data_IF_107540345787
#
_entry.id   IF_107540345787
#
_cell.length_a   1.000
_cell.length_b   1.000
_cell.length_c   1.000
_cell.angle_alpha   90.00
_cell.angle_beta   90.00
_cell.angle_gamma   90.00
#
_symmetry.space_group_name_H-M   'P 1'
#
loop_
_entity.id
_entity.type
_entity.pdbx_description
1 polymer ?
#
# COMPACT_ATOMS: atom_id res chain seq x y z
N UNK A 1 -6.97 -2.67 -16.03
CA UNK A 1 -5.84 -2.70 -15.23
C UNK A 1 -5.67 -4.24 -14.69
N UNK A 2 -4.72 -5.13 -14.68
CA UNK A 2 -4.64 -6.27 -14.52
C UNK A 2 -4.17 -6.54 -12.71
N UNK A 3 -4.80 -7.46 -11.81
CA UNK A 3 -4.53 -7.87 -10.54
C UNK A 3 -3.12 -8.47 -10.64
N UNK A 4 -1.98 -7.64 -9.93
CA UNK A 4 -0.68 -7.88 -9.53
C UNK A 4 -0.53 -8.39 -8.55
N UNK A 5 -0.28 -9.47 -7.82
CA UNK A 5 0.18 -9.85 -6.81
C UNK A 5 1.39 -9.33 -6.17
N UNK A 6 2.50 -9.28 -6.86
CA UNK A 6 3.66 -8.78 -7.10
C UNK A 6 3.65 -7.37 -6.23
N UNK A 7 2.64 -6.46 -6.64
CA UNK A 7 2.53 -5.30 -6.60
C UNK A 7 1.99 -5.08 -5.00
N UNK A 8 0.75 -5.82 -5.05
CA UNK A 8 0.20 -6.35 -3.69
C UNK A 8 0.80 -6.05 -2.69
N UNK A 9 1.96 -7.62 -2.81
CA UNK A 9 2.84 -7.56 -1.69
C UNK A 9 4.17 -6.84 -1.72
N UNK A 10 4.36 -5.68 -2.18
CA UNK A 10 5.74 -4.64 -2.17
C UNK A 10 4.77 -3.39 -1.83
N UNK A 11 3.80 -3.29 -1.75
CA UNK A 11 2.90 -2.22 -1.04
C UNK A 11 2.49 -2.52 0.56
N UNK A 12 2.13 -4.03 0.41
CA UNK A 12 2.44 -4.04 1.74
C UNK A 12 3.37 -4.19 2.49
N UNK A 13 4.21 -4.63 2.30
CA UNK A 13 5.48 -4.59 2.64
C UNK A 13 6.07 -2.98 2.79
N UNK A 14 6.23 -2.25 2.14
CA UNK A 14 6.41 -0.80 2.30
C UNK A 14 5.09 -0.45 3.53
N UNK A 15 4.41 -0.60 3.67
CA UNK A 15 3.47 -0.30 4.65
C UNK A 15 3.92 -0.67 5.57
N UNK A 16 4.23 -1.60 5.85
CA UNK A 16 4.69 -2.34 7.05
C UNK A 16 6.00 -1.30 7.49
N UNK A 17 6.67 -1.24 6.95
CA UNK A 17 8.24 -0.67 7.21
C UNK A 17 7.85 1.00 7.77
N UNK A 18 6.72 1.96 7.16
CA UNK A 18 6.47 3.23 7.07
C UNK A 18 5.84 3.48 8.06
N UNK A 19 5.17 2.88 8.55
CA UNK A 19 3.90 3.33 9.28
C UNK A 19 4.35 2.33 10.86
N UNK A 20 3.53 3.40 11.80
CA UNK A 20 3.81 3.03 12.98
C UNK A 20 2.85 3.75 13.67
N UNK A 21 2.19 3.72 14.89
CA UNK A 21 0.85 4.55 15.33
C UNK A 21 0.90 5.45 15.82
N UNK A 22 1.19 6.88 15.29
CA UNK A 22 1.46 7.66 14.65
C UNK A 22 1.88 8.33 12.94
N UNK A 23 2.62 7.61 12.65
CA UNK A 23 3.50 7.70 11.04
C UNK A 23 2.71 6.81 10.63
N UNK A 24 2.11 7.73 9.49
CA UNK A 24 1.23 7.84 8.49
C UNK A 24 1.46 7.82 6.89
N UNK A 25 1.50 7.19 5.67
CA UNK A 25 2.35 7.18 4.85
C UNK A 25 1.24 8.39 3.97
N UNK A 26 1.42 9.76 3.41
CA UNK A 26 0.75 10.60 2.75
C UNK A 26 1.14 9.89 1.00
N UNK A 27 0.16 9.12 0.38
CA UNK A 27 -0.11 9.43 -1.02
C UNK A 27 -0.71 9.99 -1.59
N UNK A 28 0.08 10.51 -2.82
CA UNK A 28 -0.86 11.75 -3.40
C UNK A 28 -1.90 11.37 -4.47
N UNK A 29 -3.28 11.82 -4.47
CA UNK A 29 -4.16 11.54 -5.22
C UNK A 29 -3.87 12.07 -6.56
N UNK A 30 -2.64 13.06 -7.67
CA UNK A 30 -2.07 12.85 -8.60
C UNK A 30 -1.55 12.24 -9.13
N UNK A 31 -1.00 11.39 -9.93
CA UNK A 31 -0.39 10.94 -10.47
C UNK A 31 0.97 11.42 -10.88
N UNK A 32 0.69 12.57 -10.99
CA UNK A 32 1.80 13.38 -11.73
C UNK A 32 2.51 14.24 -10.77
N UNK A 33 2.46 14.21 -9.30
CA UNK A 33 2.81 14.50 -7.99
C UNK A 33 3.49 12.99 -7.40
N UNK A 34 3.46 12.10 -7.66
CA UNK A 34 3.43 10.79 -7.15
C UNK A 34 4.97 10.70 -7.07
N UNK A 35 5.61 10.40 -5.66
CA UNK A 35 6.79 10.42 -5.06
C UNK A 35 6.64 9.34 -4.00
N UNK A 36 6.69 8.17 -4.68
CA UNK A 36 6.90 7.00 -3.28
C UNK A 36 7.78 6.06 -4.37
N UNK A 37 8.72 5.35 -2.97
CA UNK A 37 9.58 4.64 -3.74
C UNK A 37 8.96 3.78 -4.32
N UNK A 38 8.26 2.78 -4.20
CA UNK A 38 7.61 1.87 -5.37
C UNK A 38 7.53 2.28 -6.58
N UNK A 39 7.60 3.48 -7.23
CA UNK A 39 7.44 4.16 -8.11
C UNK A 39 8.56 3.43 -9.25
N UNK A 40 9.88 3.00 -8.25
CA UNK A 40 10.60 2.42 -9.47
C UNK A 40 10.67 0.96 -10.01
N UNK A 41 9.60 0.55 -9.54
CA UNK A 41 9.34 -0.87 -9.57
C UNK A 41 7.77 -0.88 -10.73
N UNK A 42 7.15 0.28 -10.40
CA UNK A 42 5.75 0.09 -10.42
C UNK A 42 5.31 1.59 -11.58
N UNK A 43 4.34 1.81 -12.67
CA UNK A 43 3.96 3.01 -12.56
C UNK A 43 2.85 3.49 -11.67
N UNK A 44 2.71 4.75 -11.52
CA UNK A 44 2.01 5.69 -10.40
C UNK A 44 0.52 4.81 -10.84
N UNK A 45 0.47 4.64 -11.47
CA UNK A 45 -1.43 4.35 -11.58
C UNK A 45 -1.45 2.99 -11.31
N UNK A 46 -0.64 2.27 -11.58
CA UNK A 46 -0.74 0.79 -11.17
C UNK A 46 -0.51 0.43 -9.89
N UNK A 47 0.50 1.87 -9.10
CA UNK A 47 0.37 1.72 -7.65
C UNK A 47 -0.53 2.10 -6.95
N UNK A 48 -1.39 3.50 -7.38
CA UNK A 48 -2.04 3.62 -6.60
C UNK A 48 -3.48 2.67 -6.90
N UNK A 49 -3.88 2.00 -8.10
CA UNK A 49 -4.94 1.21 -8.18
C UNK A 49 -5.07 -0.20 -7.69
N UNK A 50 -3.55 -0.57 -6.90
CA UNK A 50 -3.35 -1.58 -5.81
C UNK A 50 -3.27 -1.43 -4.65
N UNK A 51 -3.41 0.02 -4.08
CA UNK A 51 -3.54 0.33 -3.02
C UNK A 51 -4.81 0.23 -2.66
N UNK A 52 -6.06 0.98 -3.61
CA UNK A 52 -7.32 1.06 -3.41
C UNK A 52 -7.40 -0.63 -3.97
N UNK A 53 -7.22 -1.65 -4.21
CA UNK A 53 -7.49 -2.92 -4.22
C UNK A 53 -6.68 -3.47 -2.28
N UNK A 54 -5.69 -3.18 -2.30
CA UNK A 54 -5.20 -3.51 -0.77
C UNK A 54 -6.33 -2.87 0.18
N UNK A 55 -7.25 -1.95 0.12
CA UNK A 55 -8.28 -1.46 1.27
C UNK A 55 -9.48 -2.33 0.47
N UNK A 56 -9.75 -2.34 -0.37
CA UNK A 56 -10.67 -3.34 -0.79
C UNK A 56 -10.95 -4.75 -0.18
N UNK A 57 -9.46 -5.30 -0.36
CA UNK A 57 -8.94 -6.41 0.57
C UNK A 57 -9.22 -6.19 2.49
N UNK A 58 -9.45 -5.29 2.49
CA UNK A 58 -9.25 -4.90 3.80
C UNK A 58 -8.22 -5.43 4.58
N UNK A 59 -6.87 -5.23 3.84
CA UNK A 59 -5.24 -5.48 4.25
C UNK A 59 -4.51 -3.87 5.03
N UNK A 60 -5.23 -2.87 4.70
CA UNK A 60 -5.35 -1.82 4.86
C UNK A 60 -6.38 -0.78 5.40
N UNK A 61 -5.64 0.13 6.90
CA UNK A 61 -6.88 0.94 6.49
C UNK A 61 -5.97 2.45 6.29
N UNK A 62 -6.66 3.32 6.03
CA UNK A 62 -7.08 4.30 5.22
C UNK A 62 -7.12 5.79 6.51
N UNK A 63 -6.74 6.52 5.88
CA UNK A 63 -7.61 8.09 5.82
C UNK A 63 -7.47 9.24 4.56
N UNK A 64 -9.16 9.74 4.75
CA UNK A 64 -9.34 10.52 3.75
C UNK A 64 -8.14 11.73 3.50
N UNK A 65 -7.94 12.04 4.69
CA UNK A 65 -6.93 13.26 4.45
C UNK A 65 -6.99 14.44 3.67
N UNK A 66 -6.79 15.00 3.10
CA UNK A 66 -6.81 16.36 2.00
C UNK A 66 -7.01 16.10 0.96
N UNK A 67 -7.15 17.51 -0.19
CA UNK A 67 -7.51 17.23 -1.19
C UNK A 67 -6.63 16.78 -2.29
N UNK A 68 -5.11 17.01 -1.66
CA UNK A 68 -4.09 16.53 -2.39
C UNK A 68 -3.32 15.01 -2.02
N UNK A 69 -4.17 14.77 -0.92
CA UNK A 69 -3.16 13.37 -0.65
C UNK A 69 -4.65 12.98 0.05
N UNK A 70 -4.24 11.48 0.22
CA UNK A 70 -4.97 10.24 1.24
C UNK A 70 -3.75 10.01 2.03
N UNK A 71 -4.15 9.17 2.84
CA UNK A 71 -3.28 8.95 3.89
C UNK A 71 -3.25 7.52 4.19
N UNK A 72 -1.99 6.28 4.27
CA UNK A 72 -2.37 4.85 4.35
C UNK A 72 -1.91 4.98 5.78
N UNK A 73 -2.70 4.45 7.01
CA UNK A 73 -2.26 4.55 8.35
C UNK A 73 -1.58 3.07 8.57
N UNK A 74 -2.04 1.99 8.50
CA UNK A 74 -0.96 0.77 9.13
C UNK A 74 -1.98 -0.71 8.08
N UNK A 75 -0.75 -1.32 8.35
CA UNK A 75 -1.85 -2.68 7.89
C UNK A 75 -2.72 -3.18 8.76
N UNK A 76 -4.18 -3.79 8.39
CA UNK A 76 -4.29 -4.38 9.54
C UNK A 76 -4.58 -5.88 9.59
N UNK A 77 -5.13 -6.41 10.55
CA UNK A 77 -4.58 -7.35 10.89
C UNK A 77 -4.65 -8.68 9.62
N UNK A 78 -6.00 -8.44 8.66
CA UNK A 78 -5.73 -9.28 7.70
C UNK A 78 -4.44 -9.31 6.61
N UNK A 79 -3.72 -7.58 6.72
CA UNK A 79 -3.00 -7.63 5.64
C UNK A 79 -1.38 -8.13 6.86
N UNK A 80 -1.43 -8.07 7.66
CA UNK A 80 -0.21 -8.74 8.89
C UNK A 80 -0.15 -10.31 8.21
N UNK A 81 -1.62 -10.94 8.52
CA UNK A 81 -1.61 -12.60 8.23
C UNK A 81 -1.28 -13.20 6.60
N UNK A 82 -1.53 -12.10 5.55
CA UNK A 82 -1.21 -12.24 4.49
C UNK A 82 0.62 -11.86 4.16
N UNK A 83 1.02 -11.12 4.75
CA UNK A 83 2.59 -11.00 4.44
C UNK A 83 3.09 -12.07 5.32
N UNK A 84 2.64 -12.58 6.57
CA UNK A 84 3.26 -13.93 7.22
C UNK A 84 3.06 -14.78 6.91
N UNK A 85 1.97 -15.08 5.78
CA UNK A 85 1.47 -16.59 5.29
C UNK A 85 2.91 -16.43 4.07
N UNK A 86 2.96 -15.38 2.68
CA UNK A 86 3.90 -15.31 2.17
C UNK A 86 5.30 -15.83 2.61
N UNK A 87 5.50 -15.41 3.96
CA UNK A 87 7.39 -15.44 4.67
C UNK A 87 7.14 -17.02 4.67
N UNK A 88 6.44 -17.55 5.21
CA UNK A 88 6.31 -19.04 5.66
C UNK A 88 6.41 -19.74 4.47
N UNK A 89 5.42 -19.38 3.25
CA UNK A 89 5.95 -20.42 1.60
C UNK A 89 7.21 -20.11 1.40
N UNK A 90 8.16 -19.00 1.87
CA UNK A 90 9.57 -18.90 1.10
C UNK A 90 10.47 -19.52 2.22
N UNK A 91 9.75 -20.28 3.18
CA UNK A 91 10.68 -20.93 4.31
C UNK A 91 10.74 -22.45 3.62
#
# INVERSE_FOLDING_TARGET
MRLNPDCIRDILLYVEENTGYMSYIPVPRNVHNFDIVLQNNYEPDEILYHIDLCEEYGYIHTDSGTIANFYIKRLSVLGHEFLENIRQENN
#
